data_IF_272119622004
#
_entry.id   IF_272119622004
#
_cell.length_a   1.000
_cell.length_b   1.000
_cell.length_c   1.000
_cell.angle_alpha   90.00
_cell.angle_beta   90.00
_cell.angle_gamma   90.00
#
_symmetry.space_group_name_H-M   'P 1'
#
loop_
_entity.id
_entity.type
_entity.pdbx_description
1 polymer ?
#
# COMPACT_ATOMS: atom_id res chain seq x y z
N UNK A 1 22.36 24.81 0.47
CA UNK A 1 22.78 23.51 0.32
C UNK A 1 22.71 23.67 1.88
N UNK A 2 21.90 22.47 1.80
CA UNK A 2 21.95 21.11 3.17
C UNK A 2 23.02 21.29 3.84
N UNK A 3 22.61 21.31 4.95
CA UNK A 3 23.53 20.84 6.01
C UNK A 3 23.31 19.56 6.48
N UNK A 4 24.71 19.11 7.27
CA UNK A 4 24.34 17.46 8.04
C UNK A 4 23.35 17.64 9.04
N UNK A 5 22.93 18.88 9.98
CA UNK A 5 21.71 18.89 10.34
C UNK A 5 20.14 18.79 9.97
N UNK A 6 20.29 19.12 8.47
CA UNK A 6 18.95 19.24 7.68
C UNK A 6 18.51 18.32 7.65
N UNK A 7 19.76 17.17 7.09
CA UNK A 7 19.63 15.59 6.46
C UNK A 7 18.84 14.64 8.22
N UNK A 8 19.47 15.05 9.36
CA UNK A 8 19.44 14.52 10.67
C UNK A 8 18.03 14.79 10.91
N UNK A 9 17.15 16.36 10.83
CA UNK A 9 16.17 16.50 10.89
C UNK A 9 15.09 15.78 10.40
N UNK A 10 15.33 16.00 8.87
CA UNK A 10 14.76 15.59 7.68
C UNK A 10 14.26 13.16 8.18
N UNK A 11 15.76 13.16 8.57
CA UNK A 11 15.92 11.38 9.29
C UNK A 11 14.55 11.67 10.13
N UNK A 12 14.79 12.29 11.33
CA UNK A 12 13.85 12.41 12.45
C UNK A 12 12.18 12.57 11.83
N UNK A 13 12.24 13.78 11.32
CA UNK A 13 10.57 13.69 10.80
C UNK A 13 10.17 11.99 9.90
N UNK A 14 11.06 11.27 9.48
CA UNK A 14 10.87 10.19 8.97
C UNK A 14 10.60 9.37 9.78
N UNK A 15 11.38 9.20 10.72
CA UNK A 15 11.11 8.22 12.14
C UNK A 15 9.65 8.56 12.30
N UNK A 16 9.58 9.62 12.68
CA UNK A 16 8.62 9.98 13.63
C UNK A 16 7.04 9.38 12.53
N UNK A 17 7.08 10.01 11.83
CA UNK A 17 5.93 9.40 10.76
C UNK A 17 5.73 7.47 10.69
N UNK A 18 7.31 7.20 10.76
CA UNK A 18 7.16 5.58 10.74
C UNK A 18 6.09 5.00 12.12
N UNK A 19 6.73 5.85 13.37
CA UNK A 19 6.33 5.66 14.57
C UNK A 19 4.77 5.94 14.62
N UNK A 20 4.18 6.42 13.86
CA UNK A 20 2.73 7.01 13.75
C UNK A 20 2.01 6.70 12.92
N UNK A 21 2.41 5.68 12.03
CA UNK A 21 1.30 4.61 11.42
C UNK A 21 2.01 3.07 12.06
N UNK A 22 2.86 3.06 12.83
CA UNK A 22 2.95 1.73 13.44
C UNK A 22 2.04 2.12 15.17
N UNK A 23 1.38 3.26 15.46
CA UNK A 23 0.64 3.46 16.24
C UNK A 23 -0.78 2.99 15.57
N UNK A 24 -0.61 3.54 14.65
CA UNK A 24 -1.91 3.49 14.02
C UNK A 24 -2.59 2.06 13.16
N UNK A 25 -1.28 1.06 13.89
CA UNK A 25 -1.31 -0.36 13.73
C UNK A 25 -2.32 -0.67 15.07
N UNK A 26 -1.85 -0.37 15.89
CA UNK A 26 -2.32 -0.96 17.42
C UNK A 26 -3.12 -0.80 17.50
N UNK A 27 -3.75 0.68 17.34
CA UNK A 27 -5.32 1.44 17.57
C UNK A 27 -6.41 1.03 16.38
N UNK A 28 -6.03 0.49 15.25
CA UNK A 28 -7.04 0.21 14.54
C UNK A 28 -6.03 -0.72 13.49
N UNK A 29 -6.12 -2.29 13.75
CA UNK A 29 -5.36 -3.34 13.41
C UNK A 29 -5.95 -3.45 11.80
N UNK A 30 -7.34 -3.42 11.98
CA UNK A 30 -8.43 -3.90 10.91
C UNK A 30 -8.24 -2.47 9.56
N UNK A 31 -7.52 -1.50 9.92
CA UNK A 31 -6.81 -0.13 9.09
C UNK A 31 -5.95 -0.39 9.05
N UNK A 32 -5.15 -1.40 9.48
CA UNK A 32 -3.75 -1.05 9.16
C UNK A 32 -2.78 -1.68 8.04
N UNK A 33 -1.89 -0.89 7.34
CA UNK A 33 -1.06 -0.74 6.17
C UNK A 33 0.29 -0.93 6.65
N UNK A 34 0.87 -2.33 6.81
CA UNK A 34 2.21 -2.68 7.23
C UNK A 34 2.53 -2.87 5.10
N UNK A 35 3.43 -2.94 5.23
CA UNK A 35 3.99 -3.21 3.92
C UNK A 35 3.47 -4.38 3.86
N UNK A 36 3.43 -5.41 4.48
CA UNK A 36 3.04 -6.78 4.44
C UNK A 36 1.44 -6.80 4.39
N UNK A 37 0.94 -5.63 4.80
CA UNK A 37 -0.53 -4.87 4.98
C UNK A 37 -0.86 -4.58 3.06
N UNK A 38 -0.08 -3.71 2.82
CA UNK A 38 0.06 -3.55 1.09
C UNK A 38 -0.71 -4.69 0.35
N UNK A 39 0.18 -5.30 0.54
CA UNK A 39 -0.08 -7.17 -0.20
C UNK A 39 -0.84 -7.66 0.86
N UNK A 40 -1.51 -7.67 1.68
CA UNK A 40 -2.81 -8.24 2.32
C UNK A 40 -4.24 -7.55 2.07
N UNK A 41 -4.17 -6.17 1.92
CA UNK A 41 -5.67 -5.00 0.82
C UNK A 41 -6.12 -5.97 -0.75
N UNK A 42 -4.68 -6.29 -0.82
CA UNK A 42 -4.92 -7.12 -2.51
C UNK A 42 -5.24 -8.24 -2.48
N UNK A 43 -5.32 -8.52 -1.08
CA UNK A 43 -5.52 -9.99 -0.78
C UNK A 43 -7.05 -10.35 -0.49
N UNK A 44 -7.34 -9.42 -0.12
CA UNK A 44 -9.15 -9.18 0.65
C UNK A 44 -10.12 -8.94 -0.11
N UNK A 45 -9.88 -8.69 -1.39
CA UNK A 45 -10.50 -8.23 -2.68
C UNK A 45 -11.65 -6.64 -2.28
N UNK A 46 -11.64 -6.50 -1.29
CA UNK A 46 -12.15 -4.76 -0.72
C UNK A 46 -11.02 -3.86 -0.33
N UNK A 47 -10.83 -2.71 -1.23
CA UNK A 47 -10.03 -1.91 -0.25
C UNK A 47 -10.39 -1.05 0.21
N UNK A 48 -10.32 -1.03 1.89
CA UNK A 48 -10.88 -0.21 2.73
C UNK A 48 -10.80 1.26 2.63
N UNK A 49 -11.35 1.57 1.60
CA UNK A 49 -11.18 2.96 1.37
C UNK A 49 -10.93 4.28 2.20
N UNK A 50 -11.29 3.32 3.11
CA UNK A 50 -11.05 4.19 4.83
C UNK A 50 -9.25 4.72 5.31
N UNK A 51 -9.34 3.20 5.02
CA UNK A 51 -7.69 3.33 5.31
C UNK A 51 -6.82 3.93 4.74
N UNK A 52 -6.80 4.24 3.29
CA UNK A 52 -5.88 5.47 2.33
C UNK A 52 -6.48 6.96 3.07
N UNK A 53 -7.86 7.07 3.77
CA UNK A 53 -8.18 8.20 3.89
C UNK A 53 -7.48 8.61 5.27
N UNK A 54 -7.80 7.91 6.35
CA UNK A 54 -6.93 7.87 7.71
C UNK A 54 -5.08 8.05 7.46
N UNK A 55 -4.57 7.50 6.68
CA UNK A 55 -3.39 7.53 6.25
C UNK A 55 -3.08 9.21 5.51
N UNK A 56 -3.77 10.02 4.18
CA UNK A 56 -4.01 11.16 4.09
C UNK A 56 -3.75 12.18 5.27
N UNK A 57 -4.79 11.71 6.22
CA UNK A 57 -4.87 12.27 7.26
C UNK A 57 -3.86 12.63 8.23
N UNK A 58 -3.31 11.67 8.61
CA UNK A 58 -2.12 11.20 9.44
C UNK A 58 -1.02 11.99 9.13
N UNK A 59 -0.75 11.95 7.92
CA UNK A 59 0.15 13.14 6.83
C UNK A 59 0.11 14.19 6.94
N UNK A 60 -1.14 14.71 6.66
CA UNK A 60 -1.76 15.85 6.58
C UNK A 60 -1.63 16.44 7.95
N UNK A 61 -2.07 16.14 9.21
CA UNK A 61 -2.22 16.23 10.45
C UNK A 61 -0.49 16.53 10.98
N UNK A 62 -0.01 15.43 11.13
CA UNK A 62 1.48 15.04 11.26
C UNK A 62 2.32 16.30 10.87
N UNK A 63 2.16 16.65 9.25
CA UNK A 63 3.56 17.85 8.63
C UNK A 63 2.37 19.19 9.07
N UNK A 64 1.06 19.62 8.98
CA UNK A 64 0.88 20.70 9.93
C UNK A 64 1.13 20.86 11.44
N UNK A 65 1.52 19.40 12.22
CA UNK A 65 2.30 19.57 13.69
C UNK A 65 3.28 20.58 13.23
N UNK A 66 4.64 19.50 12.44
CA UNK A 66 5.74 19.99 12.50
C UNK A 66 5.79 21.20 11.97
N UNK A 67 5.29 21.76 11.42
CA UNK A 67 4.89 23.54 11.07
C UNK A 67 5.42 24.27 11.87
N UNK A 68 4.65 23.92 13.44
CA UNK A 68 4.37 24.47 14.42
C UNK A 68 5.94 24.54 15.09
N UNK A 69 6.68 24.00 14.50
CA UNK A 69 8.30 23.35 15.12
C UNK A 69 9.61 24.04 14.33
N UNK A 70 9.62 23.58 12.84
CA UNK A 70 9.91 23.63 11.83
C UNK A 70 9.90 24.32 11.12
N UNK A 71 10.69 25.92 10.90
CA UNK A 71 10.34 26.55 9.78
C UNK A 71 10.45 26.54 8.04
N UNK A 72 11.19 25.05 7.69
CA UNK A 72 11.51 25.15 6.63
C UNK A 72 10.83 24.27 6.20
N UNK A 73 9.65 24.68 5.77
CA UNK A 73 8.37 23.30 4.39
C UNK A 73 9.52 22.53 3.93
N UNK A 74 10.60 22.78 3.49
CA UNK A 74 11.79 21.72 2.24
C UNK A 74 11.52 20.80 3.07
N UNK A 75 12.26 20.45 4.31
CA UNK A 75 12.58 19.67 5.11
C UNK A 75 11.51 18.79 6.00
N UNK A 76 10.18 19.71 6.21
CA UNK A 76 8.82 18.37 6.37
C UNK A 76 8.82 17.41 5.23
N UNK A 77 8.48 18.12 4.06
CA UNK A 77 8.52 17.68 2.49
C UNK A 77 9.20 16.47 2.69
N UNK A 78 10.30 16.95 2.41
CA UNK A 78 11.42 15.80 2.70
C UNK A 78 11.90 14.46 3.43
N UNK A 79 11.61 15.33 4.59
CA UNK A 79 11.59 14.33 5.66
C UNK A 79 10.44 13.55 5.80
N UNK A 80 9.19 13.66 5.59
CA UNK A 80 7.96 12.53 5.51
C UNK A 80 7.86 11.51 4.37
N UNK A 81 8.69 12.04 3.38
CA UNK A 81 8.75 11.24 1.88
C UNK A 81 9.93 10.26 2.10
N UNK A 82 10.96 10.41 3.15
CA UNK A 82 12.22 10.07 3.27
C UNK A 82 11.61 8.53 4.33
N UNK A 83 10.92 9.43 4.82
CA UNK A 83 9.95 8.67 5.80
C UNK A 83 9.07 7.53 5.27
N UNK A 84 8.32 7.62 4.50
CA UNK A 84 7.33 6.60 3.71
C UNK A 84 8.40 5.83 2.37
N UNK A 85 9.29 6.68 1.86
CA UNK A 85 10.45 5.91 1.03
C UNK A 85 11.24 4.75 2.13
N UNK A 86 11.53 4.53 3.27
CA UNK A 86 12.06 4.36 4.03
C UNK A 86 11.10 2.51 4.12
N UNK A 87 9.39 2.63 4.99
CA UNK A 87 8.86 2.03 5.16
C UNK A 87 8.63 0.52 3.33
N UNK A 88 8.99 1.62 2.42
CA UNK A 88 9.13 0.83 1.14
C UNK A 88 9.84 0.28 0.30
N UNK A 89 11.20 0.93 0.91
CA UNK A 89 12.42 0.67 0.39
C UNK A 89 12.56 -1.02 0.50
N UNK A 90 12.30 -1.71 1.40
CA UNK A 90 12.56 -3.40 1.73
C UNK A 90 12.06 -3.99 0.79
N UNK A 91 10.24 -3.95 0.26
CA UNK A 91 9.35 -5.10 -0.37
C UNK A 91 10.22 -4.14 -1.63
N UNK A 92 10.52 -3.19 -2.35
CA UNK A 92 11.08 -2.17 -3.58
C UNK A 92 12.25 -3.02 -4.04
N UNK A 93 13.05 -3.64 -3.14
CA UNK A 93 14.64 -4.42 -3.19
C UNK A 93 14.99 -5.70 -3.25
N UNK A 94 14.34 -6.30 -2.18
CA UNK A 94 14.61 -7.73 -2.56
C UNK A 94 13.13 -8.28 -2.57
N UNK A 95 12.80 -9.12 -3.66
CA UNK A 95 12.01 -9.83 -3.72
C UNK A 95 11.75 -11.01 -3.20
N UNK A 96 12.43 -11.24 -2.22
CA UNK A 96 11.78 -12.02 -0.82
C UNK A 96 10.87 -11.86 -0.23
N UNK A 97 10.85 -10.46 0.26
CA UNK A 97 9.51 -10.14 1.02
C UNK A 97 8.45 -10.26 0.14
N UNK A 98 8.00 -10.68 -1.26
CA UNK A 98 6.68 -10.50 -1.87
C UNK A 98 6.27 -11.86 -1.82
N UNK A 99 5.48 -11.60 -1.64
CA UNK A 99 4.96 -13.25 -2.05
C UNK A 99 4.10 -13.38 -2.92
N UNK A 100 4.60 -14.98 -2.57
CA UNK A 100 4.99 -15.41 -4.18
C UNK A 100 3.76 -14.85 -5.48
N UNK A 101 2.47 -15.05 -5.01
CA UNK A 101 1.38 -14.20 -5.95
C UNK A 101 1.76 -12.98 -6.81
N UNK A 102 2.08 -12.12 -6.00
CA UNK A 102 2.72 -10.83 -6.70
C UNK A 102 3.96 -10.77 -7.42
N UNK A 103 5.25 -11.93 -7.18
CA UNK A 103 6.01 -11.70 -7.85
C UNK A 103 5.63 -12.13 -9.36
N UNK A 104 4.39 -12.99 -10.06
CA UNK A 104 4.29 -12.87 -11.23
C UNK A 104 3.86 -10.99 -12.05
N UNK A 105 3.46 -9.95 -11.10
CA UNK A 105 3.00 -8.93 -11.04
C UNK A 105 4.46 -7.88 -10.35
N UNK A 106 5.47 -8.14 -10.58
CA UNK A 106 6.76 -7.33 -9.72
C UNK A 106 6.46 -5.60 -10.10
N UNK A 107 6.17 -5.69 -11.57
CA UNK A 107 6.47 -4.47 -11.99
C UNK A 107 5.29 -3.79 -11.68
N UNK A 108 3.60 -4.53 -11.32
CA UNK A 108 3.04 -3.39 -11.57
C UNK A 108 2.67 -3.21 -9.86
N UNK A 109 3.00 -3.79 -8.67
CA UNK A 109 3.66 -3.55 -7.57
C UNK A 109 4.38 -2.82 -7.10
N UNK A 110 5.83 -2.71 -8.07
CA UNK A 110 6.52 -1.53 -8.09
C UNK A 110 5.65 0.06 -8.41
N UNK A 111 5.48 -0.41 -9.09
CA UNK A 111 4.49 0.81 -9.83
C UNK A 111 3.55 1.86 -8.59
N UNK A 112 2.95 0.84 -7.80
CA UNK A 112 2.34 0.50 -6.54
C UNK A 112 2.84 1.31 -5.69
N UNK A 113 3.91 1.01 -4.92
CA UNK A 113 4.95 1.19 -4.16
C UNK A 113 5.37 3.04 -4.57
N UNK A 114 5.64 3.40 -6.07
CA UNK A 114 5.91 4.63 -6.26
C UNK A 114 5.13 5.59 -5.97
N UNK A 115 3.99 5.10 -6.80
CA UNK A 115 2.69 6.18 -6.53
C UNK A 115 2.14 5.97 -5.00
N UNK A 116 2.48 5.51 -4.26
CA UNK A 116 2.11 5.31 -2.29
C UNK A 116 3.34 6.27 -1.94
N UNK A 117 4.29 6.66 -2.65
CA UNK A 117 5.57 7.87 -2.48
C UNK A 117 4.70 8.73 -2.72
N UNK A 118 4.52 8.94 -4.07
CA UNK A 118 3.71 10.03 -4.68
C UNK A 118 2.78 11.26 -3.95
N UNK A 119 1.96 9.98 -3.71
CA UNK A 119 0.79 10.24 -2.41
C UNK A 119 1.10 11.35 -1.04
N UNK A 120 2.18 10.43 -0.50
CA UNK A 120 3.24 11.21 0.40
C UNK A 120 3.36 12.12 0.13
N UNK A 121 4.12 12.51 -0.93
CA UNK A 121 4.68 13.83 -0.99
C UNK A 121 3.80 14.84 -1.19
N UNK A 122 2.52 14.77 -2.46
CA UNK A 122 1.68 15.63 -2.68
C UNK A 122 1.10 16.11 -1.08
N UNK A 123 0.82 14.51 -0.49
CA UNK A 123 -0.21 15.32 1.01
C UNK A 123 0.88 16.17 1.74
N UNK A 124 2.33 15.71 1.96
CA UNK A 124 3.54 16.59 2.69
C UNK A 124 3.46 18.19 2.33
N UNK A 125 3.00 18.46 0.75
CA UNK A 125 3.09 19.84 0.40
C UNK A 125 1.56 20.45 1.06
N UNK A 126 0.76 19.32 0.69
CA UNK A 126 -0.42 19.91 0.90
C UNK A 126 -0.92 20.59 2.40
N UNK A 127 -0.33 19.77 3.38
CA UNK A 127 0.18 19.97 4.87
C UNK A 127 0.42 21.00 5.45
N UNK A 128 2.04 21.45 4.24
CA UNK A 128 2.55 22.73 4.49
C UNK A 128 1.39 24.45 4.06
N UNK A 129 0.60 23.96 3.02
CA UNK A 129 -0.12 24.92 2.42
C UNK A 129 -1.20 25.18 3.46
N UNK A 130 -1.63 23.94 4.33
CA UNK A 130 -2.73 23.91 5.24
C UNK A 130 -2.49 24.95 6.18
N UNK A 131 -0.98 24.74 7.10
CA UNK A 131 0.13 25.25 7.94
C UNK A 131 -0.03 26.47 7.49
N UNK A 132 0.43 27.08 6.21
CA UNK A 132 0.75 28.47 6.19
C UNK A 132 -0.96 29.47 6.20
N UNK A 133 -1.77 28.32 5.49
CA UNK A 133 -3.28 28.98 5.85
C UNK A 133 -3.58 29.39 7.14
N UNK A 134 -3.40 27.96 8.14
CA UNK A 134 -3.87 28.67 9.21
C UNK A 134 -3.73 29.73 10.35
N UNK A 135 -1.65 30.10 9.19
CA UNK A 135 -1.11 31.09 10.48
C UNK A 135 -1.63 32.56 9.82
N UNK A 136 -2.22 33.08 8.20
CA UNK A 136 -2.54 33.29 7.45
C UNK A 136 -3.99 33.80 8.23
N UNK A 137 -5.05 32.70 8.29
CA UNK A 137 -5.86 33.14 8.92
C UNK A 137 -6.03 33.74 10.40
N UNK A 138 -5.15 32.95 11.00
CA UNK A 138 -4.79 33.84 12.62
C UNK A 138 -4.26 35.22 12.15
N UNK A 139 -3.13 35.23 11.70
CA UNK A 139 -3.09 36.75 11.76
C UNK A 139 -3.61 37.95 11.37
N UNK A 140 -4.60 37.41 10.18
CA UNK A 140 -5.79 38.26 9.63
C UNK A 140 -7.02 38.49 11.03
N UNK A 141 -7.18 37.20 11.59
CA UNK A 141 -7.69 37.67 12.76
C UNK A 141 -7.40 38.81 13.73
N UNK A 142 -6.07 39.16 13.85
CA UNK A 142 -5.58 39.72 14.64
C UNK A 142 -4.80 41.19 13.94
N UNK A 143 -4.50 41.33 13.14
CA UNK A 143 -4.04 42.85 12.38
C UNK A 143 -4.26 42.96 10.89
N UNK A 144 -6.16 43.07 10.61
CA UNK A 144 -6.58 42.98 9.10
C UNK A 144 -6.83 42.58 8.23
N UNK A 145 -7.13 42.71 7.37
CA UNK A 145 -7.32 41.46 5.94
C UNK A 145 -6.62 41.99 5.01
N UNK A 146 -6.08 40.86 4.03
CA UNK A 146 -5.30 41.17 2.80
C UNK A 146 -5.43 40.37 2.37
N UNK A 147 -6.79 40.40 1.13
CA UNK A 147 -7.83 39.96 0.07
C UNK A 147 -6.54 39.21 -1.28
N UNK A 148 -5.39 39.80 -1.35
CA UNK A 148 -4.61 38.74 -2.47
C UNK A 148 -4.21 38.04 -1.80
N UNK A 149 -3.58 38.11 -0.91
CA UNK A 149 -2.48 36.82 -0.32
C UNK A 149 -3.17 35.85 0.11
N UNK A 150 -4.33 35.85 0.96
CA UNK A 150 -5.87 35.18 1.09
C UNK A 150 -5.69 34.04 -0.47
N UNK A 151 -6.24 34.94 -1.36
CA UNK A 151 -6.43 34.22 -2.99
C UNK A 151 -5.88 33.45 -3.40
N UNK A 152 -4.56 34.00 -2.98
CA UNK A 152 -3.15 32.87 -3.58
C UNK A 152 -3.17 31.52 -2.89
N UNK A 153 -3.07 31.59 -1.95
CA UNK A 153 -3.02 30.60 -0.54
C UNK A 153 -3.89 29.57 -0.68
N UNK A 154 -5.32 30.42 -0.99
CA UNK A 154 -6.88 28.96 -1.28
C UNK A 154 -6.54 28.47 -2.71
N UNK A 155 -6.34 29.29 -3.48
CA UNK A 155 -5.79 28.76 -5.00
C UNK A 155 -4.72 27.59 -4.94
N UNK A 156 -3.82 27.60 -4.56
CA UNK A 156 -2.72 26.75 -4.23
C UNK A 156 -3.41 25.43 -3.61
N UNK A 157 -3.97 26.17 -2.45
CA UNK A 157 -4.55 24.54 -1.70
C UNK A 157 -5.46 23.52 -2.40
N UNK A 158 -6.61 24.33 -3.19
CA UNK A 158 -7.43 23.52 -3.95
C UNK A 158 -6.45 22.96 -5.16
N UNK A 159 -5.55 23.53 -5.78
CA UNK A 159 -4.66 22.53 -6.70
C UNK A 159 -4.11 21.58 -6.03
N UNK A 160 -3.34 21.75 -5.34
CA UNK A 160 -2.61 20.49 -4.64
C UNK A 160 -4.02 19.41 -4.32
N UNK A 161 -5.26 19.57 -3.17
CA UNK A 161 -6.89 18.79 -3.25
C UNK A 161 -6.72 18.37 -4.70
N UNK A 162 -6.93 18.97 -4.94
CA UNK A 162 -6.81 18.46 -6.61
C UNK A 162 -5.96 17.06 -7.24
N UNK A 163 -4.68 17.59 -7.42
CA UNK A 163 -4.05 16.99 -7.37
C UNK A 163 -3.88 15.46 -6.51
N UNK A 164 -4.26 15.57 -5.27
CA UNK A 164 -4.29 13.94 -4.24
C UNK A 164 -5.34 13.84 -4.39
N UNK A 165 -6.79 13.67 -5.11
CA UNK A 165 -7.39 13.35 -5.15
C UNK A 165 -7.59 12.50 -6.70
N UNK A 166 -6.68 13.30 -7.23
CA UNK A 166 -6.59 12.80 -8.67
C UNK A 166 -5.50 11.48 -8.56
N UNK A 167 -4.60 11.74 -7.77
CA UNK A 167 -3.76 10.06 -7.62
C UNK A 167 -4.09 9.32 -6.90
N UNK A 168 -5.64 9.88 -6.27
CA UNK A 168 -6.29 8.59 -5.44
C UNK A 168 -6.60 8.17 -5.98
N UNK A 169 -7.42 8.61 -7.42
CA UNK A 169 -8.24 7.89 -8.24
C UNK A 169 -7.40 7.14 -9.04
N UNK A 170 -5.79 7.39 -9.42
CA UNK A 170 -5.01 6.68 -9.66
C UNK A 170 -4.37 5.29 -9.15
N UNK A 171 -4.16 5.55 -7.87
CA UNK A 171 -4.00 4.50 -6.80
C UNK A 171 -5.13 4.14 -6.93
N UNK A 172 -6.39 3.56 -6.88
CA UNK A 172 -7.32 2.73 -6.97
C UNK A 172 -7.61 1.90 -8.02
N UNK A 173 -6.96 2.71 -9.33
CA UNK A 173 -7.30 2.04 -10.56
C UNK A 173 -6.06 1.12 -10.36
N UNK A 174 -4.74 1.33 -10.17
CA UNK A 174 -3.58 0.26 -10.28
C UNK A 174 -4.02 -0.84 -9.40
N UNK A 175 -4.48 -0.43 -7.88
CA UNK A 175 -4.76 -1.18 -7.15
C UNK A 175 -6.00 -2.37 -7.35
N UNK A 176 -6.73 -1.67 -8.05
CA UNK A 176 -7.99 -2.65 -8.66
C UNK A 176 -7.64 -3.51 -10.01
N UNK A 177 -6.58 -2.97 -11.11
CA UNK A 177 -5.96 -3.59 -11.96
C UNK A 177 -5.23 -5.07 -11.48
N UNK A 178 -4.34 -4.83 -10.42
CA UNK A 178 -3.55 -5.81 -9.19
C UNK A 178 -4.56 -6.78 -8.63
N UNK A 179 -5.08 -6.19 -8.40
CA UNK A 179 -6.20 -7.25 -7.41
C UNK A 179 -7.19 -8.04 -8.65
N UNK A 180 -7.55 -7.40 -9.95
CA UNK A 180 -7.74 -8.30 -10.94
C UNK A 180 -7.39 -9.52 -11.54
N UNK A 181 -5.93 -8.99 -11.56
CA UNK A 181 -5.00 -9.98 -12.29
C UNK A 181 -4.20 -10.77 -11.20
N UNK A 182 -4.18 -10.14 -10.21
CA UNK A 182 -3.92 -11.58 -8.58
C UNK A 182 -4.86 -12.50 -8.75
N UNK A 183 -6.52 -12.35 -8.74
CA UNK A 183 -7.57 -12.97 -8.80
C UNK A 183 -7.68 -14.50 -9.97
N UNK A 184 -7.80 -13.69 -11.57
CA UNK A 184 -7.54 -14.60 -12.15
C UNK A 184 -6.32 -15.50 -12.21
N UNK A 185 -5.33 -15.14 -11.81
CA UNK A 185 -3.79 -16.17 -11.95
C UNK A 185 -4.28 -17.07 -11.02
N UNK A 186 -5.08 -16.68 -9.49
CA UNK A 186 -5.58 -17.62 -8.37
C UNK A 186 -6.41 -18.46 -9.20
N UNK A 187 -8.06 -18.20 -9.64
CA UNK A 187 -8.52 -19.31 -10.16
C UNK A 187 -7.71 -20.16 -11.30
N UNK A 188 -6.91 -19.69 -12.44
CA UNK A 188 -6.25 -20.22 -12.98
C UNK A 188 -5.40 -21.76 -12.53
N UNK A 189 -4.49 -21.14 -11.62
CA UNK A 189 -3.38 -21.92 -11.14
C UNK A 189 -4.92 -23.15 -10.40
N UNK A 190 -5.90 -23.10 -9.55
CA UNK A 190 -6.66 -23.43 -8.93
C UNK A 190 -7.79 -24.49 -10.22
N UNK A 191 -7.72 -23.96 -11.21
CA UNK A 191 -8.11 -24.71 -12.47
C UNK A 191 -7.31 -25.40 -12.64
N UNK A 192 -5.68 -25.13 -13.02
CA UNK A 192 -5.18 -26.13 -13.50
C UNK A 192 -4.46 -27.32 -12.42
N UNK A 193 -4.55 -27.14 -11.61
CA UNK A 193 -4.61 -28.00 -10.09
C UNK A 193 -5.77 -28.71 -10.32
N UNK A 194 -6.86 -28.83 -10.39
CA UNK A 194 -8.28 -29.72 -10.27
C UNK A 194 -7.87 -30.47 -11.52
N UNK A 195 -7.52 -30.10 -12.78
CA UNK A 195 -7.55 -30.56 -14.27
C UNK A 195 -6.33 -31.90 -14.05
N UNK A 196 -5.33 -31.47 -13.37
CA UNK A 196 -4.40 -32.50 -12.71
C UNK A 196 -4.85 -33.72 -12.26
N UNK A 197 -5.40 -33.01 -11.01
CA UNK A 197 -6.34 -34.27 -10.41
C UNK A 197 -7.27 -35.17 -10.89
N UNK A 198 -7.72 -34.60 -11.98
CA UNK A 198 -8.82 -35.08 -12.47
C UNK A 198 -7.84 -36.45 -13.65
N UNK A 199 -7.16 -35.67 -14.23
CA UNK A 199 -6.06 -36.54 -15.19
C UNK A 199 -5.66 -37.94 -14.63
N UNK A 200 -5.33 -38.28 -12.84
CA UNK A 200 -4.67 -38.80 -12.31
C UNK A 200 -5.97 -40.15 -11.91
N UNK A 201 -6.65 -39.70 -11.96
CA UNK A 201 -7.32 -40.67 -11.34
C UNK A 201 -8.43 -41.46 -12.21
N UNK A 202 -8.10 -41.42 -13.51
CA UNK A 202 -9.30 -41.75 -14.50
C UNK A 202 -8.29 -43.09 -15.03
N UNK A 203 -7.28 -43.36 -14.42
CA UNK A 203 -6.54 -44.30 -14.60
C UNK A 203 -5.81 -45.49 -13.92
N UNK A 204 -6.52 -45.21 -12.57
CA UNK A 204 -6.25 -46.13 -11.91
C UNK A 204 -6.92 -47.34 -11.38
N UNK A 205 -8.42 -47.11 -11.40
CA UNK A 205 -9.57 -48.14 -11.57
C UNK A 205 -9.47 -49.22 -12.30
N UNK A 206 -8.72 -49.62 -13.77
CA UNK A 206 -8.96 -50.65 -14.49
C UNK A 206 -7.67 -51.88 -13.79
N UNK A 207 -6.49 -51.04 -13.60
CA UNK A 207 -5.67 -52.31 -12.70
C UNK A 207 -6.01 -52.85 -11.75
N UNK A 208 -6.99 -52.40 -10.83
CA UNK A 208 -7.08 -52.85 -9.28
C UNK A 208 -8.29 -54.24 -9.45
N UNK A 209 -8.97 -54.23 -10.76
CA UNK A 209 -10.15 -55.28 -11.05
C UNK A 209 -9.20 -56.56 -11.69
N UNK A 210 -8.74 -56.55 -12.37
CA UNK A 210 -7.35 -57.29 -13.27
C UNK A 210 -7.03 -57.67 -11.68
N UNK A 211 -5.95 -57.45 -10.98
CA UNK A 211 -5.61 -58.26 -9.89
C UNK A 211 -6.36 -58.37 -8.55
N UNK A 212 -7.93 -58.16 -8.14
CA UNK A 212 -8.93 -58.91 -7.69
C UNK A 212 -9.25 -60.48 -8.73
N UNK A 213 -8.91 -60.95 -9.91
CA UNK A 213 -9.22 -61.50 -10.74
C UNK A 213 -8.56 -62.89 -10.46
N UNK A 214 -7.49 -62.38 -10.58
CA UNK A 214 -6.06 -63.33 -10.69
C UNK A 214 -6.08 -64.20 -8.93
N UNK A 215 -5.95 -63.09 -8.06
CA UNK A 215 -6.54 -63.58 -6.60
C UNK A 215 -7.42 -64.98 -6.64
N UNK A 216 -8.52 -64.56 -6.86
CA UNK A 216 -9.72 -65.28 -6.85
C UNK A 216 -9.56 -66.83 -7.49
N UNK A 217 -8.91 -66.79 -8.79
CA UNK A 217 -8.38 -67.98 -9.10
C UNK A 217 -7.44 -68.43 -8.63
N UNK A 218 -6.45 -68.35 -8.08
CA UNK A 218 -5.91 -69.11 -7.34
C UNK A 218 -5.85 -69.72 -6.10
N UNK A 219 -6.87 -68.80 -5.41
CA UNK A 219 -7.21 -69.05 -4.56
C UNK A 219 -8.36 -70.83 -4.63
N UNK A 220 -8.49 -70.64 -6.01
CA UNK A 220 -9.58 -71.82 -6.00
C UNK A 220 -8.70 -72.89 -6.52
N UNK A 221 -7.48 -73.15 -6.38
CA UNK A 221 -6.79 -74.57 -7.56
C UNK A 221 -6.02 -75.26 -5.95
N UNK A 222 -6.20 -74.71 -4.82
CA UNK A 222 -5.74 -75.27 -4.04
C UNK A 222 -6.90 -76.31 -3.11
N UNK A 223 -8.35 -75.84 -3.60
CA UNK A 223 -9.12 -76.72 -3.14
C UNK A 223 -9.42 -78.01 -3.50
N UNK A 224 -8.85 -78.70 -4.39
CA UNK A 224 -8.55 -79.57 -5.30
C UNK A 224 -8.00 -80.68 -5.12
#
# INVERSE_FOLDING_TARGET
>A
MYSLLDILVCFLIGIGLIFLFKLQREISPGTYFATSGILSEIEDEQPDRRAILIRICIIILYGVALGFFIDSSELIVYGMTLGTFLIVWPVFINDENIKPKFLKHKFLLRAFLLVFILITFFSAKLSVIIYNLVQEIAWVYFNNFDSERMIGIIGDSLFWLILVIGFRWFYNYIQNRLSEKVSFTQSQDYNEAEEYEMEYEEDDDDELEEYAYELAEEERIDDR
#
